data_IF_578398030910
#
_entry.id   IF_578398030910
#
_cell.length_a   1.000
_cell.length_b   1.000
_cell.length_c   1.000
_cell.angle_alpha   90.00
_cell.angle_beta   90.00
_cell.angle_gamma   90.00
#
_symmetry.space_group_name_H-M   'P 1'
#
loop_
_entity.id
_entity.type
_entity.pdbx_description
1 polymer ?
2 non-polymer ?
3 non-polymer ?
4 water ?
#
# COMPACT_ATOMS: atom_id res chain seq x y z
N UNK A 40 24.81 10.51 0.88
CA UNK A 40 25.07 11.94 0.96
C UNK A 40 24.38 12.55 2.16
N UNK A 41 23.06 12.37 2.24
CA UNK A 41 22.27 12.85 3.35
C UNK A 41 22.27 11.86 4.51
N UNK A 42 22.65 12.32 5.70
CA UNK A 42 22.51 11.51 6.90
C UNK A 42 21.05 11.47 7.32
N UNK A 43 20.55 10.28 7.63
CA UNK A 43 19.15 10.11 8.01
C UNK A 43 19.01 9.61 9.43
N UNK A 44 18.42 10.45 10.29
CA UNK A 44 18.25 10.10 11.70
C UNK A 44 16.78 10.10 12.09
N UNK A 45 16.37 9.07 12.83
CA UNK A 45 15.00 8.99 13.31
C UNK A 45 14.90 9.47 14.75
N UNK A 46 14.05 10.47 14.98
CA UNK A 46 13.74 10.90 16.33
C UNK A 46 12.54 10.10 16.83
N UNK A 47 12.75 9.32 17.88
CA UNK A 47 11.70 8.44 18.40
C UNK A 47 11.30 8.83 19.82
N UNK A 48 10.18 8.29 20.28
CA UNK A 48 9.71 8.57 21.62
C UNK A 48 8.21 8.46 21.76
N UNK A 49 7.74 8.33 22.99
CA UNK A 49 6.30 8.22 23.27
C UNK A 49 5.55 9.48 22.83
N UNK A 50 4.23 9.39 22.80
CA UNK A 50 3.39 10.54 22.49
C UNK A 50 3.70 11.68 23.46
N UNK A 51 3.84 12.89 22.91
CA UNK A 51 4.10 14.10 23.71
C UNK A 51 5.40 14.04 24.50
N UNK A 52 6.36 13.25 24.03
CA UNK A 52 7.66 13.16 24.68
C UNK A 52 8.43 14.47 24.52
N UNK A 53 8.31 15.07 23.33
CA UNK A 53 9.00 16.32 23.05
C UNK A 53 9.71 16.24 21.72
N UNK A 54 9.36 15.26 20.91
CA UNK A 54 9.99 15.04 19.61
C UNK A 54 9.87 16.25 18.69
N UNK A 55 8.64 16.75 18.55
CA UNK A 55 8.40 17.93 17.71
C UNK A 55 9.11 19.15 18.29
N UNK A 56 9.18 19.22 19.62
CA UNK A 56 9.89 20.29 20.29
C UNK A 56 11.37 20.25 19.95
N UNK A 57 11.93 19.04 19.95
CA UNK A 57 13.36 18.89 19.74
C UNK A 57 13.78 19.10 18.29
N UNK A 58 13.00 18.56 17.36
CA UNK A 58 13.35 18.66 15.94
C UNK A 58 13.26 20.11 15.45
N UNK A 59 12.33 20.88 16.01
CA UNK A 59 12.19 22.28 15.64
C UNK A 59 13.27 23.12 16.29
N UNK A 60 13.83 22.61 17.37
CA UNK A 60 15.01 23.22 17.98
C UNK A 60 16.20 22.98 17.07
N UNK A 61 16.46 21.71 16.76
CA UNK A 61 17.54 21.30 15.88
C UNK A 61 17.50 22.04 14.55
N UNK A 62 16.29 22.20 14.02
CA UNK A 62 16.04 22.85 12.74
C UNK A 62 16.77 24.18 12.58
N UNK A 63 16.65 25.04 13.58
CA UNK A 63 17.16 26.41 13.48
C UNK A 63 18.63 26.55 13.85
N UNK A 64 19.31 25.44 14.14
CA UNK A 64 20.69 25.50 14.59
C UNK A 64 21.69 25.23 13.48
N UNK A 65 21.19 24.81 12.32
CA UNK A 65 22.05 24.49 11.19
C UNK A 65 21.26 24.46 9.89
N UNK A 66 21.94 24.76 8.79
CA UNK A 66 21.32 24.65 7.47
C UNK A 66 21.81 23.38 6.79
N UNK A 67 22.55 22.58 7.54
CA UNK A 67 22.86 21.21 7.16
C UNK A 67 21.76 20.29 7.67
N UNK A 68 21.00 20.81 8.63
CA UNK A 68 19.96 20.04 9.30
C UNK A 68 18.57 20.41 8.80
N UNK A 69 17.79 19.39 8.46
CA UNK A 69 16.40 19.61 8.08
C UNK A 69 15.49 18.56 8.70
N UNK A 70 14.20 18.90 8.79
CA UNK A 70 13.24 18.08 9.52
C UNK A 70 12.17 17.49 8.59
N UNK A 71 11.76 16.26 8.87
CA UNK A 71 10.59 15.68 8.23
C UNK A 71 9.51 15.40 9.27
N UNK A 72 8.58 16.36 9.44
CA UNK A 72 7.51 16.24 10.43
C UNK A 72 6.59 15.05 10.16
N UNK A 73 5.96 14.52 11.20
CA UNK A 73 5.13 13.34 11.08
C UNK A 73 3.75 13.65 10.52
N UNK A 74 3.30 12.85 9.54
CA UNK A 74 1.97 12.96 8.93
C UNK A 74 0.83 12.90 9.94
N UNK A 75 0.85 11.92 10.82
CA UNK A 75 -0.21 11.78 11.83
C UNK A 75 -0.28 13.01 12.72
N UNK A 76 0.87 13.57 13.04
CA UNK A 76 0.92 14.83 13.78
C UNK A 76 0.42 15.98 12.92
N UNK A 77 0.76 15.95 11.64
CA UNK A 77 0.32 16.97 10.70
C UNK A 77 -1.20 16.94 10.53
N UNK A 78 -1.77 15.73 10.60
CA UNK A 78 -3.21 15.56 10.49
C UNK A 78 -3.94 16.19 11.67
N UNK A 79 -3.25 16.32 12.79
CA UNK A 79 -3.86 16.76 14.05
C UNK A 79 -3.80 18.27 14.24
N UNK A 80 -4.85 18.97 13.82
CA UNK A 80 -4.96 20.40 14.04
C UNK A 80 -6.40 20.90 13.89
N UNK A 91 -5.53 22.06 4.47
CA UNK A 91 -5.88 20.65 4.39
C UNK A 91 -5.95 20.17 2.94
N UNK A 92 -4.91 19.48 2.49
CA UNK A 92 -4.87 18.96 1.13
C UNK A 92 -5.60 17.63 1.04
N UNK A 93 -5.49 16.98 -0.12
CA UNK A 93 -6.14 15.69 -0.36
C UNK A 93 -5.75 14.67 0.69
N UNK A 94 -4.45 14.59 0.97
CA UNK A 94 -3.94 13.68 1.98
C UNK A 94 -4.40 14.08 3.37
N UNK A 95 -4.48 15.39 3.61
CA UNK A 95 -4.87 15.91 4.92
C UNK A 95 -6.36 15.77 5.15
N UNK A 96 -7.15 15.87 4.08
CA UNK A 96 -8.59 15.67 4.17
C UNK A 96 -8.88 14.21 4.55
N UNK A 97 -8.11 13.30 3.96
CA UNK A 97 -8.20 11.89 4.29
C UNK A 97 -7.66 11.62 5.68
N UNK A 98 -6.59 12.32 6.04
CA UNK A 98 -5.96 12.17 7.33
C UNK A 98 -6.92 12.44 8.47
N UNK A 99 -7.53 13.62 8.46
CA UNK A 99 -8.47 14.01 9.50
C UNK A 99 -9.60 13.02 9.71
N UNK A 100 -10.19 12.55 8.61
CA UNK A 100 -11.32 11.64 8.68
C UNK A 100 -11.00 10.30 9.32
N UNK A 101 -9.98 9.62 8.80
CA UNK A 101 -9.62 8.30 9.31
C UNK A 101 -9.05 8.43 10.73
N UNK A 102 -8.37 9.54 11.00
CA UNK A 102 -7.86 9.83 12.33
C UNK A 102 -9.03 9.99 13.30
N UNK A 103 -10.03 10.73 12.87
CA UNK A 103 -11.23 10.97 13.66
C UNK A 103 -11.98 9.67 13.90
N UNK A 104 -12.12 8.87 12.85
CA UNK A 104 -12.80 7.58 12.93
C UNK A 104 -11.99 6.58 13.74
N UNK A 105 -10.66 6.70 13.67
CA UNK A 105 -9.76 5.81 14.40
C UNK A 105 -10.02 5.84 15.90
N UNK A 106 -10.41 7.00 16.41
CA UNK A 106 -10.73 7.14 17.83
C UNK A 106 -12.12 6.60 18.16
N UNK A 107 -13.07 6.85 17.27
CA UNK A 107 -14.44 6.39 17.48
C UNK A 107 -14.53 4.87 17.46
N UNK A 108 -13.68 4.25 16.64
CA UNK A 108 -13.76 2.81 16.45
C UNK A 108 -12.42 2.24 15.94
N UNK A 109 -11.47 2.04 16.86
CA UNK A 109 -10.14 1.49 16.53
C UNK A 109 -10.19 0.11 15.89
N UNK A 110 -11.14 -0.72 16.29
CA UNK A 110 -11.20 -2.10 15.79
C UNK A 110 -11.61 -2.15 14.32
N UNK A 111 -12.13 -1.04 13.81
CA UNK A 111 -12.59 -0.96 12.43
C UNK A 111 -11.56 -0.29 11.52
N UNK A 112 -10.84 0.68 12.07
CA UNK A 112 -10.06 1.59 11.24
C UNK A 112 -8.54 1.52 11.45
N UNK A 113 -8.08 0.64 12.32
CA UNK A 113 -6.66 0.56 12.63
C UNK A 113 -5.81 0.12 11.44
N UNK A 114 -6.25 -0.94 10.75
CA UNK A 114 -5.55 -1.40 9.55
C UNK A 114 -5.46 -0.28 8.53
N UNK A 115 -6.60 0.35 8.26
CA UNK A 115 -6.68 1.42 7.28
C UNK A 115 -5.80 2.60 7.68
N UNK A 116 -5.83 2.95 8.96
CA UNK A 116 -5.05 4.07 9.46
C UNK A 116 -3.55 3.79 9.35
N UNK A 117 -3.13 2.63 9.83
CA UNK A 117 -1.72 2.27 9.85
C UNK A 117 -1.13 2.22 8.44
N UNK A 118 -1.95 1.80 7.47
CA UNK A 118 -1.50 1.71 6.09
C UNK A 118 -1.31 3.10 5.48
N UNK A 119 -2.22 4.02 5.79
CA UNK A 119 -2.16 5.34 5.18
C UNK A 119 -1.11 6.22 5.88
N UNK A 120 -0.93 6.00 7.17
CA UNK A 120 0.06 6.75 7.94
C UNK A 120 1.47 6.41 7.47
N UNK A 121 1.71 5.12 7.24
CA UNK A 121 3.02 4.65 6.80
C UNK A 121 3.31 5.11 5.39
N UNK A 122 2.33 4.96 4.51
CA UNK A 122 2.44 5.40 3.12
C UNK A 122 2.69 6.91 3.05
N UNK A 123 1.95 7.67 3.85
CA UNK A 123 2.10 9.12 3.87
C UNK A 123 3.44 9.52 4.47
N UNK A 124 4.01 8.62 5.27
CA UNK A 124 5.34 8.87 5.81
C UNK A 124 6.38 8.56 4.74
N UNK A 125 6.34 7.34 4.20
CA UNK A 125 7.26 6.94 3.14
C UNK A 125 7.34 8.00 2.05
N UNK A 126 6.19 8.52 1.66
CA UNK A 126 6.10 9.58 0.67
C UNK A 126 6.79 10.85 1.16
N UNK A 127 6.47 11.25 2.38
CA UNK A 127 6.93 12.53 2.90
C UNK A 127 8.45 12.58 3.09
N UNK A 128 9.09 11.44 3.40
CA UNK A 128 10.48 11.55 3.77
C UNK A 128 11.22 11.39 2.45
N UNK A 129 10.54 10.79 1.47
CA UNK A 129 11.08 10.64 0.13
C UNK A 129 11.20 12.00 -0.53
N UNK A 130 10.22 12.86 -0.27
CA UNK A 130 10.21 14.22 -0.78
C UNK A 130 11.42 15.00 -0.30
N UNK A 131 11.57 15.11 1.02
CA UNK A 131 12.71 15.80 1.62
C UNK A 131 14.04 15.22 1.15
N UNK A 132 14.08 13.90 1.02
CA UNK A 132 15.29 13.20 0.62
C UNK A 132 15.70 13.54 -0.81
N UNK A 133 14.75 14.00 -1.61
CA UNK A 133 15.02 14.32 -3.00
C UNK A 133 14.82 15.81 -3.32
N UNK A 134 14.29 16.55 -2.36
CA UNK A 134 14.01 17.96 -2.58
C UNK A 134 14.61 18.88 -1.52
N UNK A 135 15.74 18.47 -0.97
CA UNK A 135 16.42 19.26 0.06
C UNK A 135 17.87 18.83 0.25
N UNK A 136 18.62 19.63 1.00
CA UNK A 136 20.01 19.34 1.34
C UNK A 136 20.89 19.13 0.11
N UNK A 137 20.53 19.80 -0.98
CA UNK A 137 21.28 19.70 -2.23
C UNK A 137 22.65 20.33 -2.08
N UNK A 138 23.69 19.54 -2.37
CA UNK A 138 25.08 19.98 -2.37
C UNK A 138 25.54 20.54 -1.02
N UNK A 139 24.75 20.34 0.03
CA UNK A 139 25.12 20.77 1.37
C UNK A 139 26.38 20.05 1.81
N UNK A 140 27.14 20.67 2.71
CA UNK A 140 28.43 20.11 3.11
C UNK A 140 28.29 18.94 4.08
N UNK A 141 27.48 19.10 5.12
CA UNK A 141 27.24 18.01 6.07
C UNK A 141 25.74 17.76 6.28
N UNK A 142 25.02 17.39 5.20
CA UNK A 142 23.55 17.31 5.24
C UNK A 142 23.03 16.21 6.16
N UNK A 143 22.14 16.59 7.08
CA UNK A 143 21.47 15.63 7.95
C UNK A 143 19.96 15.86 7.89
N UNK A 144 19.20 14.77 7.88
CA UNK A 144 17.75 14.86 7.84
C UNK A 144 17.16 14.18 9.08
N UNK A 145 16.33 14.92 9.81
CA UNK A 145 15.75 14.39 11.06
C UNK A 145 14.28 14.03 10.89
N UNK A 146 14.04 12.73 10.79
CA UNK A 146 12.69 12.18 10.69
C UNK A 146 11.95 12.24 12.04
N UNK A 147 10.69 12.67 12.02
CA UNK A 147 9.85 12.49 13.21
C UNK A 147 9.23 11.10 13.13
N UNK A 148 9.79 10.18 13.92
CA UNK A 148 9.45 8.75 13.87
C UNK A 148 9.80 8.15 12.52
N UNK A 149 9.48 6.88 12.33
CA UNK A 149 9.87 6.15 11.13
C UNK A 149 8.87 5.07 10.73
N UNK A 150 9.22 4.33 9.69
CA UNK A 150 8.38 3.22 9.23
C UNK A 150 8.49 2.04 10.18
N UNK A 151 9.47 2.11 11.08
CA UNK A 151 9.67 1.07 12.07
C UNK A 151 8.83 1.38 13.31
N UNK A 152 8.63 2.66 13.58
CA UNK A 152 7.72 3.09 14.64
C UNK A 152 6.29 2.75 14.24
N UNK A 153 5.97 2.98 12.97
CA UNK A 153 4.66 2.66 12.42
C UNK A 153 4.29 1.21 12.68
N UNK A 154 5.25 0.33 12.41
CA UNK A 154 5.03 -1.10 12.49
C UNK A 154 5.17 -1.65 13.91
N UNK A 155 6.39 -1.60 14.44
CA UNK A 155 6.72 -2.31 15.66
C UNK A 155 6.34 -1.58 16.94
N UNK A 156 5.80 -0.38 16.82
CA UNK A 156 5.33 0.35 17.99
C UNK A 156 3.82 0.48 18.00
N UNK A 157 3.27 1.00 16.91
CA UNK A 157 1.86 1.37 16.87
C UNK A 157 0.97 0.27 16.30
N UNK A 158 1.27 -0.17 15.08
CA UNK A 158 0.51 -1.24 14.46
C UNK A 158 0.55 -2.49 15.33
N UNK A 159 1.75 -2.82 15.81
CA UNK A 159 1.95 -3.99 16.66
C UNK A 159 1.10 -3.93 17.93
N UNK A 160 0.97 -2.73 18.50
CA UNK A 160 0.21 -2.57 19.74
C UNK A 160 -1.30 -2.60 19.51
N UNK A 161 -1.72 -2.15 18.34
CA UNK A 161 -3.14 -2.21 17.98
C UNK A 161 -3.56 -3.65 17.76
N UNK A 162 -2.67 -4.42 17.15
CA UNK A 162 -2.88 -5.86 17.01
C UNK A 162 -2.95 -6.53 18.37
N UNK A 163 -2.00 -6.19 19.24
CA UNK A 163 -1.95 -6.71 20.59
C UNK A 163 -3.21 -6.33 21.38
N UNK A 164 -3.79 -5.19 21.02
CA UNK A 164 -5.01 -4.73 21.67
C UNK A 164 -6.25 -5.23 20.94
N UNK A 165 -6.03 -6.15 19.99
CA UNK A 165 -7.11 -6.77 19.23
C UNK A 165 -7.95 -5.76 18.45
N UNK A 166 -7.29 -4.69 17.99
CA UNK A 166 -7.94 -3.72 17.12
C UNK A 166 -7.67 -4.11 15.66
N UNK A 167 -6.73 -5.04 15.49
CA UNK A 167 -6.50 -5.69 14.20
C UNK A 167 -6.52 -7.20 14.43
N UNK A 168 -7.15 -7.94 13.52
CA UNK A 168 -7.09 -9.40 13.61
C UNK A 168 -5.80 -9.89 12.96
N UNK A 169 -5.58 -11.20 12.99
CA UNK A 169 -4.38 -11.79 12.45
C UNK A 169 -4.17 -11.46 10.98
N UNK A 170 -5.25 -11.54 10.21
CA UNK A 170 -5.17 -11.32 8.76
C UNK A 170 -4.81 -9.87 8.44
N UNK A 171 -5.50 -8.92 9.07
CA UNK A 171 -5.18 -7.51 8.93
C UNK A 171 -3.71 -7.24 9.26
N UNK A 172 -3.26 -7.86 10.34
CA UNK A 172 -1.91 -7.65 10.87
C UNK A 172 -0.85 -8.30 9.99
N UNK A 173 -1.16 -9.48 9.46
CA UNK A 173 -0.23 -10.18 8.58
C UNK A 173 -0.16 -9.50 7.23
N UNK A 174 -1.32 -9.05 6.74
CA UNK A 174 -1.38 -8.31 5.49
C UNK A 174 -0.59 -7.01 5.61
N UNK A 175 -0.72 -6.35 6.75
CA UNK A 175 0.03 -5.12 6.99
C UNK A 175 1.52 -5.39 6.97
N UNK A 176 1.95 -6.45 7.63
CA UNK A 176 3.36 -6.83 7.67
C UNK A 176 3.86 -7.19 6.28
N UNK A 177 3.01 -7.88 5.51
CA UNK A 177 3.31 -8.20 4.13
C UNK A 177 3.43 -6.90 3.34
N UNK A 178 2.42 -6.05 3.50
CA UNK A 178 2.36 -4.73 2.89
C UNK A 178 3.56 -3.87 3.26
N UNK A 179 3.99 -3.99 4.52
CA UNK A 179 5.08 -3.17 5.05
C UNK A 179 6.44 -3.58 4.48
N UNK A 180 6.71 -4.88 4.49
CA UNK A 180 7.97 -5.42 3.96
C UNK A 180 8.23 -4.95 2.54
N UNK A 181 7.17 -4.91 1.74
CA UNK A 181 7.30 -4.72 0.31
C UNK A 181 7.18 -3.26 -0.08
N UNK A 182 6.39 -2.50 0.67
CA UNK A 182 6.25 -1.07 0.44
C UNK A 182 7.58 -0.38 0.68
N UNK A 183 8.31 -0.85 1.68
CA UNK A 183 9.57 -0.23 2.08
C UNK A 183 10.76 -0.68 1.24
N UNK A 184 10.60 -1.76 0.49
CA UNK A 184 11.70 -2.27 -0.31
C UNK A 184 11.52 -1.95 -1.79
N UNK A 185 10.31 -2.16 -2.29
CA UNK A 185 9.99 -1.84 -3.67
C UNK A 185 9.53 -0.39 -3.80
N UNK A 186 10.11 0.48 -2.97
CA UNK A 186 9.82 1.91 -3.02
C UNK A 186 10.77 2.73 -2.13
N UNK A 187 11.07 2.22 -0.94
CA UNK A 187 11.80 3.02 0.04
C UNK A 187 13.13 2.47 0.54
N UNK A 188 13.98 2.03 -0.38
CA UNK A 188 15.30 1.54 0.00
C UNK A 188 16.19 2.71 0.45
N UNK A 189 16.02 3.86 -0.19
CA UNK A 189 16.83 5.03 0.11
C UNK A 189 16.54 5.63 1.48
N UNK A 190 15.65 4.99 2.24
CA UNK A 190 15.21 5.53 3.52
C UNK A 190 15.92 4.91 4.72
N UNK A 191 16.86 4.00 4.47
CA UNK A 191 17.57 3.31 5.55
C UNK A 191 18.24 4.29 6.51
N UNK A 192 18.11 4.03 7.80
CA UNK A 192 18.55 4.98 8.83
C UNK A 192 20.03 4.84 9.17
N UNK A 193 20.69 5.98 9.33
CA UNK A 193 22.09 6.01 9.73
C UNK A 193 22.21 6.10 11.25
N UNK A 194 21.08 6.36 11.91
CA UNK A 194 21.06 6.46 13.36
C UNK A 194 19.68 6.72 13.91
N UNK A 195 19.48 6.38 15.17
CA UNK A 195 18.22 6.64 15.87
C UNK A 195 18.50 7.43 17.14
N UNK A 196 17.73 8.48 17.37
CA UNK A 196 17.80 9.20 18.63
C UNK A 196 16.52 9.00 19.42
N UNK A 197 16.65 8.43 20.61
CA UNK A 197 15.50 8.10 21.44
C UNK A 197 15.27 9.17 22.51
N UNK A 198 14.11 9.82 22.46
CA UNK A 198 13.72 10.76 23.50
C UNK A 198 12.89 10.04 24.56
N UNK A 199 13.39 10.03 25.78
CA UNK A 199 12.79 9.25 26.84
C UNK A 199 12.04 10.13 27.85
N UNK A 200 10.73 9.92 27.95
CA UNK A 200 9.91 10.62 28.91
C UNK A 200 8.96 9.66 29.61
N UNK A 201 8.51 10.02 30.81
CA UNK A 201 7.56 9.21 31.54
C UNK A 201 6.16 9.41 30.97
N UNK A 202 5.27 8.41 31.15
CA UNK A 202 3.87 8.58 30.75
C UNK A 202 3.20 9.78 31.40
N UNK A 203 3.54 10.02 32.67
CA UNK A 203 2.98 11.16 33.42
C UNK A 203 3.38 12.48 32.78
N UNK A 204 4.65 12.58 32.38
CA UNK A 204 5.16 13.76 31.70
C UNK A 204 4.39 14.01 30.42
N UNK A 205 4.09 12.94 29.70
CA UNK A 205 3.43 13.04 28.41
C UNK A 205 1.96 13.49 28.52
N UNK A 206 1.24 12.91 29.48
CA UNK A 206 -0.17 13.16 29.69
C UNK A 206 -0.36 14.63 30.03
N UNK A 207 0.54 15.12 30.91
CA UNK A 207 0.71 16.52 31.14
C UNK A 207 0.53 17.33 29.88
N UNK A 208 1.51 17.07 29.01
CA UNK A 208 1.87 17.86 27.84
C UNK A 208 0.81 17.73 26.78
N UNK A 209 0.08 16.63 26.85
CA UNK A 209 -1.06 16.39 25.98
C UNK A 209 -2.12 17.46 26.23
N UNK A 210 -2.37 17.76 27.49
CA UNK A 210 -3.28 18.84 27.87
C UNK A 210 -2.66 20.19 27.50
N UNK A 211 -1.38 20.34 27.80
CA UNK A 211 -0.67 21.59 27.53
C UNK A 211 -0.71 21.94 26.06
N UNK A 212 -0.59 20.92 25.23
CA UNK A 212 -0.67 21.09 23.78
C UNK A 212 -2.11 21.46 23.42
N UNK A 213 -3.06 20.94 24.17
CA UNK A 213 -4.44 21.35 23.99
C UNK A 213 -5.36 20.30 23.38
N UNK A 214 -5.02 19.88 22.14
CA UNK A 214 -5.82 19.00 21.27
C UNK A 214 -6.80 18.14 22.08
N UNK A 215 -8.06 18.56 22.11
CA UNK A 215 -9.25 17.88 22.64
C UNK A 215 -9.72 16.64 21.88
N UNK A 216 -9.21 16.48 20.66
CA UNK A 216 -9.31 15.23 19.92
C UNK A 216 -8.47 14.09 20.56
N UNK A 217 -7.43 14.46 21.33
CA UNK A 217 -6.57 13.50 22.05
C UNK A 217 -6.63 13.72 23.55
N UNK A 218 -7.49 14.62 24.00
CA UNK A 218 -7.44 15.13 25.38
C UNK A 218 -7.15 14.07 26.43
N UNK A 219 -8.20 13.37 26.83
CA UNK A 219 -8.10 12.38 27.88
C UNK A 219 -7.61 11.03 27.39
N UNK A 220 -6.51 11.03 26.63
CA UNK A 220 -5.84 9.78 26.27
C UNK A 220 -5.53 9.05 27.57
N UNK A 221 -6.11 7.85 27.74
CA UNK A 221 -5.91 7.08 28.97
C UNK A 221 -4.44 6.89 29.27
N UNK A 222 -4.06 7.10 30.53
CA UNK A 222 -2.67 6.97 30.95
C UNK A 222 -2.12 5.59 30.60
N UNK A 223 -2.97 4.58 30.71
CA UNK A 223 -2.58 3.20 30.48
C UNK A 223 -2.21 2.96 29.01
N UNK A 224 -2.82 3.72 28.12
CA UNK A 224 -2.43 3.70 26.70
C UNK A 224 -0.97 4.14 26.61
N UNK A 225 -0.67 5.28 27.21
CA UNK A 225 0.68 5.84 27.22
C UNK A 225 1.68 4.89 27.85
N UNK A 226 1.21 4.09 28.80
CA UNK A 226 2.07 3.18 29.54
C UNK A 226 2.54 2.00 28.68
N UNK A 227 1.68 1.57 27.77
CA UNK A 227 2.02 0.43 26.91
C UNK A 227 2.92 0.85 25.75
N UNK A 228 2.64 2.02 25.18
CA UNK A 228 3.49 2.56 24.12
C UNK A 228 4.88 2.83 24.66
N UNK A 229 4.95 3.27 25.91
CA UNK A 229 6.21 3.52 26.58
C UNK A 229 7.03 2.24 26.68
N UNK A 230 6.35 1.13 26.96
CA UNK A 230 7.04 -0.15 27.11
C UNK A 230 7.63 -0.61 25.78
N UNK A 231 6.86 -0.47 24.71
CA UNK A 231 7.31 -0.91 23.40
C UNK A 231 8.52 -0.11 22.93
N UNK A 232 8.54 1.18 23.28
CA UNK A 232 9.69 2.01 22.99
C UNK A 232 10.91 1.56 23.76
N UNK A 233 10.71 1.35 25.06
CA UNK A 233 11.79 0.91 25.95
C UNK A 233 12.43 -0.38 25.47
N UNK A 234 11.60 -1.33 25.09
CA UNK A 234 12.07 -2.66 24.70
C UNK A 234 12.85 -2.62 23.38
N UNK A 235 12.36 -1.83 22.43
CA UNK A 235 12.96 -1.75 21.11
C UNK A 235 14.30 -1.01 21.12
N UNK A 236 14.32 0.13 21.80
CA UNK A 236 15.44 1.04 21.70
C UNK A 236 16.48 0.86 22.82
N UNK A 237 16.01 0.70 24.05
CA UNK A 237 16.92 0.58 25.19
C UNK A 237 17.33 -0.88 25.42
N UNK A 238 16.36 -1.71 25.78
CA UNK A 238 16.62 -3.11 26.12
C UNK A 238 17.02 -3.92 24.90
N UNK A 239 16.47 -3.55 23.74
CA UNK A 239 16.79 -4.17 22.45
C UNK A 239 16.35 -5.63 22.35
N UNK A 240 15.20 -5.96 22.92
CA UNK A 240 14.66 -7.31 22.82
C UNK A 240 13.93 -7.51 21.48
N UNK A 241 13.36 -6.43 20.96
CA UNK A 241 12.58 -6.49 19.73
C UNK A 241 13.47 -6.72 18.51
N UNK A 242 13.42 -7.93 17.96
CA UNK A 242 14.14 -8.25 16.74
C UNK A 242 13.24 -8.02 15.53
N UNK A 243 13.53 -6.95 14.79
CA UNK A 243 12.72 -6.59 13.63
C UNK A 243 13.00 -7.48 12.43
N UNK A 244 12.30 -7.22 11.33
CA UNK A 244 12.52 -7.97 10.10
C UNK A 244 13.51 -7.23 9.20
N UNK A 245 14.14 -6.21 9.76
CA UNK A 245 15.16 -5.44 9.06
C UNK A 245 16.46 -5.54 9.84
N UNK A 246 17.24 -6.57 9.51
CA UNK A 246 18.40 -7.00 10.28
C UNK A 246 19.33 -5.88 10.75
N UNK A 247 19.50 -4.87 9.91
CA UNK A 247 20.49 -3.83 10.17
C UNK A 247 20.14 -2.95 11.37
N UNK A 248 18.87 -2.96 11.77
CA UNK A 248 18.41 -2.15 12.88
C UNK A 248 19.08 -2.54 14.20
N UNK A 249 19.48 -3.80 14.30
CA UNK A 249 20.15 -4.29 15.50
C UNK A 249 21.59 -3.77 15.57
N UNK A 250 22.06 -3.16 14.48
CA UNK A 250 23.43 -2.67 14.41
C UNK A 250 23.48 -1.15 14.36
N UNK A 251 22.34 -0.52 14.14
CA UNK A 251 22.26 0.93 14.06
C UNK A 251 22.42 1.58 15.44
N UNK A 252 23.37 2.51 15.56
CA UNK A 252 23.64 3.21 16.82
C UNK A 252 22.47 4.03 17.32
N UNK A 253 22.25 4.05 18.63
CA UNK A 253 21.11 4.73 19.22
C UNK A 253 21.51 5.67 20.36
N UNK A 254 21.20 6.95 20.19
CA UNK A 254 21.37 7.91 21.28
C UNK A 254 20.09 8.03 22.08
N UNK A 255 20.20 8.06 23.40
CA UNK A 255 19.05 8.17 24.26
C UNK A 255 19.09 9.47 25.07
N UNK A 256 18.01 10.25 25.00
CA UNK A 256 17.97 11.54 25.67
C UNK A 256 16.79 11.66 26.63
N UNK A 257 17.07 12.15 27.83
CA UNK A 257 16.02 12.36 28.84
C UNK A 257 15.33 13.70 28.62
N UNK A 258 14.04 13.65 28.30
CA UNK A 258 13.29 14.86 28.01
C UNK A 258 12.19 15.12 29.04
N UNK A 259 12.34 14.53 30.22
CA UNK A 259 11.40 14.78 31.31
C UNK A 259 11.42 16.26 31.70
N UNK A 260 12.60 16.78 31.96
CA UNK A 260 12.78 18.18 32.32
C UNK A 260 12.53 19.09 31.13
N UNK A 261 11.90 20.24 31.37
CA UNK A 261 11.64 21.23 30.33
C UNK A 261 12.96 21.71 29.74
N UNK A 262 13.13 21.50 28.44
CA UNK A 262 14.37 21.87 27.75
C UNK A 262 14.12 22.92 26.67
N UNK A 263 12.93 23.50 26.68
CA UNK A 263 12.53 24.44 25.64
C UNK A 263 13.34 25.74 25.69
N UNK A 264 13.82 26.09 26.88
CA UNK A 264 14.69 27.26 27.03
C UNK A 264 16.05 26.86 27.62
N UNK A 265 16.36 25.57 27.53
CA UNK A 265 17.58 25.04 28.13
C UNK A 265 17.91 23.68 27.54
N UNK A 266 18.45 23.68 26.32
CA UNK A 266 18.63 22.44 25.56
C UNK A 266 20.05 22.18 25.07
N UNK A 267 20.97 23.08 25.42
CA UNK A 267 22.33 23.03 24.86
C UNK A 267 23.01 21.69 25.12
N UNK A 268 22.71 21.09 26.27
CA UNK A 268 23.33 19.84 26.65
C UNK A 268 22.86 18.68 25.77
N UNK A 269 21.54 18.60 25.56
CA UNK A 269 20.96 17.60 24.67
C UNK A 269 21.57 17.71 23.28
N UNK A 270 21.64 18.95 22.79
CA UNK A 270 22.13 19.24 21.45
C UNK A 270 23.60 18.85 21.30
N UNK A 271 24.39 19.10 22.34
CA UNK A 271 25.80 18.71 22.33
C UNK A 271 25.94 17.20 22.20
N UNK A 272 25.03 16.46 22.80
CA UNK A 272 25.05 15.00 22.71
C UNK A 272 24.68 14.55 21.30
N UNK A 273 23.80 15.31 20.65
CA UNK A 273 23.41 15.02 19.28
C UNK A 273 24.60 15.18 18.32
N UNK A 274 25.31 16.29 18.46
CA UNK A 274 26.46 16.58 17.61
C UNK A 274 27.57 15.56 17.78
N UNK A 275 27.83 15.19 19.04
CA UNK A 275 28.79 14.15 19.34
C UNK A 275 28.36 12.83 18.70
N UNK A 276 27.06 12.57 18.77
CA UNK A 276 26.46 11.38 18.20
C UNK A 276 26.62 11.35 16.67
N UNK A 277 26.37 12.50 16.05
CA UNK A 277 26.47 12.62 14.60
C UNK A 277 27.89 12.38 14.08
N UNK A 278 28.88 12.73 14.90
CA UNK A 278 30.28 12.59 14.51
C UNK A 278 30.72 11.13 14.52
N UNK A 279 29.93 10.27 15.15
CA UNK A 279 30.24 8.85 15.22
C UNK A 279 29.72 8.11 14.00
N UNK A 280 28.63 8.62 13.43
CA UNK A 280 27.94 7.95 12.33
C UNK A 280 28.77 7.91 11.05
N UNK B 40 11.27 -4.42 -23.41
CA UNK B 40 11.34 -5.34 -24.53
C UNK B 40 10.15 -6.29 -24.52
N UNK B 41 9.89 -6.90 -23.37
CA UNK B 41 8.74 -7.77 -23.20
C UNK B 41 7.45 -6.97 -23.28
N UNK B 42 6.58 -7.33 -24.22
CA UNK B 42 5.31 -6.64 -24.39
C UNK B 42 4.27 -7.15 -23.39
N UNK B 43 3.51 -6.22 -22.82
CA UNK B 43 2.56 -6.56 -21.78
C UNK B 43 1.11 -6.40 -22.26
N UNK B 44 0.41 -7.53 -22.38
CA UNK B 44 -0.98 -7.52 -22.83
C UNK B 44 -1.92 -7.99 -21.73
N UNK B 45 -2.83 -7.13 -21.32
CA UNK B 45 -3.80 -7.49 -20.28
C UNK B 45 -5.05 -8.11 -20.89
N UNK B 46 -5.49 -9.22 -20.30
CA UNK B 46 -6.72 -9.86 -20.73
C UNK B 46 -7.85 -9.45 -19.80
N UNK B 47 -8.75 -8.60 -20.30
CA UNK B 47 -9.85 -8.07 -19.49
C UNK B 47 -11.18 -8.75 -19.79
N UNK B 48 -11.93 -9.05 -18.75
CA UNK B 48 -13.22 -9.70 -18.91
C UNK B 48 -13.97 -9.90 -17.60
N UNK B 49 -15.28 -10.03 -17.70
CA UNK B 49 -16.13 -10.21 -16.53
C UNK B 49 -15.89 -11.57 -15.86
N UNK B 50 -16.59 -11.82 -14.77
CA UNK B 50 -16.49 -13.10 -14.07
C UNK B 50 -16.99 -14.22 -14.98
N UNK B 51 -16.20 -15.29 -15.10
CA UNK B 51 -16.50 -16.43 -15.95
C UNK B 51 -16.65 -16.04 -17.41
N UNK B 52 -15.89 -15.05 -17.85
CA UNK B 52 -15.87 -14.66 -19.25
C UNK B 52 -15.03 -15.65 -20.05
N UNK B 53 -14.10 -16.30 -19.37
CA UNK B 53 -13.24 -17.30 -19.99
C UNK B 53 -11.81 -16.82 -20.15
N UNK B 54 -11.36 -15.98 -19.22
CA UNK B 54 -10.02 -15.42 -19.28
C UNK B 54 -8.96 -16.46 -18.96
N UNK B 55 -9.16 -17.20 -17.88
CA UNK B 55 -8.22 -18.24 -17.46
C UNK B 55 -8.10 -19.31 -18.53
N UNK B 56 -9.23 -19.64 -19.15
CA UNK B 56 -9.24 -20.65 -20.21
C UNK B 56 -8.52 -20.15 -21.45
N UNK B 57 -8.73 -18.88 -21.79
CA UNK B 57 -8.13 -18.28 -22.96
C UNK B 57 -6.61 -18.22 -22.85
N UNK B 58 -6.12 -17.78 -21.69
CA UNK B 58 -4.68 -17.62 -21.49
C UNK B 58 -3.97 -18.96 -21.32
N UNK B 59 -4.68 -19.96 -20.80
CA UNK B 59 -4.13 -21.31 -20.72
C UNK B 59 -3.92 -21.85 -22.13
N UNK B 60 -4.83 -21.48 -23.02
CA UNK B 60 -4.72 -21.84 -24.43
C UNK B 60 -3.57 -21.08 -25.10
N UNK B 61 -3.52 -19.77 -24.85
CA UNK B 61 -2.51 -18.92 -25.45
C UNK B 61 -1.09 -19.33 -25.07
N UNK B 62 -0.89 -19.65 -23.80
CA UNK B 62 0.44 -19.98 -23.28
C UNK B 62 1.06 -21.18 -23.97
N UNK B 63 0.22 -22.16 -24.32
CA UNK B 63 0.69 -23.40 -24.91
C UNK B 63 1.19 -23.24 -26.34
N UNK B 64 0.70 -22.23 -27.03
CA UNK B 64 0.95 -22.09 -28.47
C UNK B 64 2.37 -21.65 -28.79
N UNK B 65 2.88 -20.67 -28.07
CA UNK B 65 4.21 -20.12 -28.36
C UNK B 65 5.14 -20.17 -27.16
N UNK B 66 6.38 -20.58 -27.40
CA UNK B 66 7.40 -20.61 -26.37
C UNK B 66 7.73 -19.19 -25.91
N UNK B 67 7.45 -18.22 -26.76
CA UNK B 67 7.69 -16.81 -26.45
C UNK B 67 6.50 -16.17 -25.74
N UNK B 68 5.51 -16.97 -25.40
CA UNK B 68 4.30 -16.45 -24.75
C UNK B 68 4.17 -16.96 -23.32
N UNK B 69 3.93 -16.04 -22.39
CA UNK B 69 3.73 -16.39 -20.99
C UNK B 69 2.56 -15.65 -20.37
N UNK B 70 2.17 -16.08 -19.18
CA UNK B 70 0.95 -15.60 -18.54
C UNK B 70 1.13 -15.34 -17.04
N UNK B 71 0.64 -14.19 -16.58
CA UNK B 71 0.53 -13.92 -15.15
C UNK B 71 -0.93 -14.00 -14.71
N UNK B 72 -1.32 -15.13 -14.11
CA UNK B 72 -2.68 -15.28 -13.62
C UNK B 72 -3.04 -14.24 -12.56
N UNK B 73 -4.33 -14.00 -12.38
CA UNK B 73 -4.81 -13.09 -11.35
C UNK B 73 -4.66 -13.74 -9.98
N UNK B 74 -3.91 -13.09 -9.08
CA UNK B 74 -3.64 -13.61 -7.74
C UNK B 74 -4.90 -14.00 -6.98
N UNK B 75 -5.98 -13.26 -7.17
CA UNK B 75 -7.25 -13.53 -6.52
C UNK B 75 -7.77 -14.92 -6.90
N UNK B 76 -7.52 -15.34 -8.14
CA UNK B 76 -7.99 -16.63 -8.64
C UNK B 76 -7.43 -17.79 -7.82
N UNK B 77 -6.19 -17.67 -7.37
CA UNK B 77 -5.55 -18.71 -6.58
C UNK B 77 -6.06 -18.72 -5.14
N UNK B 78 -6.68 -17.61 -4.73
CA UNK B 78 -7.24 -17.49 -3.38
C UNK B 78 -8.55 -18.26 -3.26
N UNK B 79 -9.16 -18.56 -4.41
CA UNK B 79 -10.50 -19.12 -4.44
C UNK B 79 -10.51 -20.65 -4.41
N UNK B 80 -9.47 -21.25 -3.83
CA UNK B 80 -9.38 -22.69 -3.70
C UNK B 80 -9.55 -23.15 -2.26
N UNK B 91 1.05 -23.71 0.31
CA UNK B 91 0.26 -22.74 1.05
C UNK B 91 1.12 -21.55 1.46
N UNK B 92 0.91 -20.42 0.79
CA UNK B 92 1.69 -19.21 1.07
C UNK B 92 1.04 -18.37 2.15
N UNK B 93 1.77 -17.35 2.61
CA UNK B 93 1.21 -16.35 3.50
C UNK B 93 0.10 -15.61 2.77
N UNK B 94 0.32 -15.40 1.48
CA UNK B 94 -0.66 -14.71 0.65
C UNK B 94 -1.93 -15.52 0.45
N UNK B 95 -1.76 -16.82 0.21
CA UNK B 95 -2.90 -17.72 0.02
C UNK B 95 -3.82 -17.72 1.24
N UNK B 96 -3.22 -17.84 2.42
CA UNK B 96 -3.97 -17.85 3.66
C UNK B 96 -4.58 -16.48 3.94
N UNK B 97 -3.78 -15.43 3.77
CA UNK B 97 -4.28 -14.06 3.88
C UNK B 97 -5.39 -13.81 2.87
N UNK B 98 -5.10 -14.16 1.62
CA UNK B 98 -6.07 -14.02 0.55
C UNK B 98 -7.30 -14.86 0.76
N UNK B 99 -7.10 -16.09 1.23
CA UNK B 99 -8.20 -16.99 1.52
C UNK B 99 -9.14 -16.43 2.56
N UNK B 100 -8.58 -16.02 3.69
CA UNK B 100 -9.36 -15.42 4.77
C UNK B 100 -10.06 -14.14 4.34
N UNK B 101 -9.31 -13.27 3.67
CA UNK B 101 -9.84 -11.96 3.27
C UNK B 101 -10.85 -12.11 2.14
N UNK B 102 -10.81 -13.22 1.43
CA UNK B 102 -11.78 -13.50 0.38
C UNK B 102 -13.13 -13.86 1.00
N UNK B 103 -13.08 -14.72 2.01
CA UNK B 103 -14.28 -15.17 2.71
C UNK B 103 -14.93 -14.02 3.48
N UNK B 104 -14.11 -13.26 4.19
CA UNK B 104 -14.57 -12.07 4.91
C UNK B 104 -15.23 -11.08 3.96
N UNK B 105 -14.63 -10.95 2.78
CA UNK B 105 -15.13 -10.06 1.74
C UNK B 105 -16.54 -10.45 1.31
N UNK B 106 -16.74 -11.73 1.03
CA UNK B 106 -18.05 -12.27 0.68
C UNK B 106 -19.07 -11.99 1.79
N UNK B 107 -18.66 -12.26 3.02
CA UNK B 107 -19.55 -12.21 4.17
C UNK B 107 -19.99 -10.80 4.52
N UNK B 108 -19.05 -9.87 4.49
CA UNK B 108 -19.33 -8.49 4.90
C UNK B 108 -18.46 -7.51 4.12
N UNK B 109 -18.92 -7.14 2.91
CA UNK B 109 -18.15 -6.39 1.92
C UNK B 109 -17.86 -4.95 2.33
N UNK B 110 -18.79 -4.31 3.03
CA UNK B 110 -18.61 -2.92 3.42
C UNK B 110 -17.67 -2.80 4.61
N UNK B 111 -17.22 -3.95 5.11
CA UNK B 111 -16.23 -3.98 6.17
C UNK B 111 -14.85 -4.29 5.58
N UNK B 112 -14.82 -5.03 4.47
CA UNK B 112 -13.57 -5.58 3.98
C UNK B 112 -13.21 -5.23 2.54
N UNK B 113 -13.93 -4.31 1.92
CA UNK B 113 -13.65 -3.96 0.53
C UNK B 113 -12.27 -3.34 0.38
N UNK B 114 -11.99 -2.30 1.17
CA UNK B 114 -10.71 -1.61 1.11
C UNK B 114 -9.54 -2.56 1.35
N UNK B 115 -9.63 -3.33 2.43
CA UNK B 115 -8.57 -4.28 2.79
C UNK B 115 -8.33 -5.27 1.66
N UNK B 116 -9.40 -5.91 1.20
CA UNK B 116 -9.35 -6.87 0.11
C UNK B 116 -8.78 -6.24 -1.16
N UNK B 117 -9.28 -5.06 -1.51
CA UNK B 117 -8.90 -4.42 -2.77
C UNK B 117 -7.44 -3.97 -2.80
N UNK B 118 -6.94 -3.44 -1.68
CA UNK B 118 -5.55 -3.04 -1.62
C UNK B 118 -4.64 -4.24 -1.69
N UNK B 119 -4.97 -5.29 -0.93
CA UNK B 119 -4.16 -6.49 -0.90
C UNK B 119 -4.19 -7.22 -2.24
N UNK B 120 -5.35 -7.17 -2.91
CA UNK B 120 -5.49 -7.79 -4.22
C UNK B 120 -4.57 -7.11 -5.23
N UNK B 121 -4.56 -5.78 -5.21
CA UNK B 121 -3.76 -5.01 -6.15
C UNK B 121 -2.27 -5.11 -5.81
N UNK B 122 -1.97 -5.19 -4.51
CA UNK B 122 -0.59 -5.38 -4.06
C UNK B 122 -0.04 -6.68 -4.64
N UNK B 123 -0.80 -7.75 -4.51
CA UNK B 123 -0.40 -9.07 -4.95
C UNK B 123 -0.21 -9.12 -6.46
N UNK B 124 -1.14 -8.48 -7.18
CA UNK B 124 -1.07 -8.43 -8.64
C UNK B 124 0.25 -7.82 -9.10
N UNK B 125 0.51 -6.61 -8.62
CA UNK B 125 1.74 -5.89 -8.92
C UNK B 125 2.98 -6.75 -8.65
N UNK B 126 2.98 -7.41 -7.50
CA UNK B 126 4.10 -8.23 -7.07
C UNK B 126 4.30 -9.44 -7.97
N UNK B 127 3.19 -10.02 -8.43
CA UNK B 127 3.24 -11.18 -9.31
C UNK B 127 3.67 -10.78 -10.72
N UNK B 128 3.16 -9.64 -11.19
CA UNK B 128 3.45 -9.18 -12.54
C UNK B 128 4.90 -8.70 -12.67
N UNK B 129 5.42 -8.10 -11.60
CA UNK B 129 6.83 -7.69 -11.59
C UNK B 129 7.75 -8.90 -11.64
N UNK B 130 7.42 -9.90 -10.84
CA UNK B 130 8.24 -11.11 -10.74
C UNK B 130 8.25 -11.90 -12.03
N UNK B 131 7.14 -11.82 -12.78
CA UNK B 131 7.04 -12.50 -14.07
C UNK B 131 7.85 -11.76 -15.12
N UNK B 132 7.93 -10.44 -14.96
CA UNK B 132 8.71 -9.61 -15.88
C UNK B 132 10.19 -9.97 -15.79
N UNK B 133 10.68 -10.12 -14.57
CA UNK B 133 12.06 -10.50 -14.34
C UNK B 133 12.36 -11.94 -14.76
N UNK B 134 11.77 -12.89 -14.05
CA UNK B 134 12.06 -14.30 -14.25
C UNK B 134 11.70 -14.88 -15.61
N UNK B 135 10.43 -14.74 -16.00
CA UNK B 135 9.92 -15.42 -17.18
C UNK B 135 10.45 -14.88 -18.50
N UNK B 136 10.37 -15.72 -19.53
CA UNK B 136 10.70 -15.35 -20.91
C UNK B 136 12.13 -14.87 -21.10
N UNK B 137 13.08 -15.63 -20.59
CA UNK B 137 14.49 -15.31 -20.77
C UNK B 137 14.96 -15.71 -22.17
N UNK B 138 15.61 -14.77 -22.85
CA UNK B 138 16.25 -15.01 -24.15
C UNK B 138 15.29 -15.38 -25.27
N UNK B 139 14.01 -15.08 -25.09
CA UNK B 139 13.02 -15.28 -26.15
C UNK B 139 13.06 -14.10 -27.12
N UNK B 140 12.77 -14.36 -28.40
CA UNK B 140 12.95 -13.33 -29.43
C UNK B 140 11.79 -12.35 -29.49
N UNK B 141 10.57 -12.85 -29.40
CA UNK B 141 9.37 -12.01 -29.45
C UNK B 141 8.51 -12.21 -28.20
N UNK B 142 9.01 -11.75 -27.03
CA UNK B 142 8.38 -12.04 -25.75
C UNK B 142 7.04 -11.36 -25.54
N UNK B 143 6.02 -12.14 -25.20
CA UNK B 143 4.71 -11.59 -24.87
C UNK B 143 4.26 -12.08 -23.51
N UNK B 144 3.96 -11.14 -22.62
CA UNK B 144 3.46 -11.47 -21.30
C UNK B 144 1.99 -11.13 -21.20
N UNK B 145 1.15 -12.15 -21.04
CA UNK B 145 -0.29 -11.94 -20.94
C UNK B 145 -0.73 -11.83 -19.49
N UNK B 146 -1.18 -10.64 -19.11
CA UNK B 146 -1.69 -10.40 -17.76
C UNK B 146 -3.15 -10.81 -17.66
N UNK B 147 -3.48 -11.71 -16.75
CA UNK B 147 -4.88 -11.96 -16.46
C UNK B 147 -5.39 -10.80 -15.62
N UNK B 148 -6.11 -9.88 -16.28
CA UNK B 148 -6.57 -8.63 -15.71
C UNK B 148 -5.41 -7.72 -15.27
N UNK B 149 -5.73 -6.47 -14.98
CA UNK B 149 -4.71 -5.47 -14.70
C UNK B 149 -5.03 -4.65 -13.45
N UNK B 150 -4.11 -3.75 -13.11
CA UNK B 150 -4.30 -2.86 -11.97
C UNK B 150 -5.43 -1.88 -12.24
N UNK B 151 -5.77 -1.70 -13.50
CA UNK B 151 -6.82 -0.76 -13.89
C UNK B 151 -8.19 -1.39 -13.76
N UNK B 152 -8.25 -2.71 -13.92
CA UNK B 152 -9.48 -3.43 -13.64
C UNK B 152 -9.66 -3.53 -12.13
N UNK B 153 -8.55 -3.57 -11.40
CA UNK B 153 -8.57 -3.55 -9.94
C UNK B 153 -9.29 -2.30 -9.43
N UNK B 154 -8.93 -1.16 -9.99
CA UNK B 154 -9.40 0.13 -9.48
C UNK B 154 -10.66 0.65 -10.18
N UNK B 155 -10.66 0.59 -11.51
CA UNK B 155 -11.71 1.23 -12.27
C UNK B 155 -12.88 0.31 -12.57
N UNK B 156 -12.79 -0.94 -12.16
CA UNK B 156 -13.92 -1.86 -12.27
C UNK B 156 -14.39 -2.28 -10.89
N UNK B 157 -13.56 -3.03 -10.18
CA UNK B 157 -13.98 -3.68 -8.95
C UNK B 157 -13.95 -2.76 -7.74
N UNK B 158 -12.91 -1.95 -7.61
CA UNK B 158 -12.86 -0.98 -6.52
C UNK B 158 -13.94 0.08 -6.72
N UNK B 159 -14.07 0.53 -7.96
CA UNK B 159 -15.09 1.52 -8.33
C UNK B 159 -16.50 1.02 -8.04
N UNK B 160 -16.77 -0.21 -8.43
CA UNK B 160 -18.08 -0.82 -8.21
C UNK B 160 -18.45 -0.91 -6.74
N UNK B 161 -17.47 -1.25 -5.91
CA UNK B 161 -17.69 -1.40 -4.48
C UNK B 161 -17.97 -0.05 -3.82
N UNK B 162 -17.34 1.00 -4.34
CA UNK B 162 -17.59 2.35 -3.84
C UNK B 162 -18.99 2.80 -4.18
N UNK B 163 -19.41 2.54 -5.42
CA UNK B 163 -20.70 2.97 -5.90
C UNK B 163 -21.82 2.08 -5.37
N UNK B 164 -21.47 0.87 -4.96
CA UNK B 164 -22.43 0.01 -4.27
C UNK B 164 -22.29 0.22 -2.77
N UNK B 165 -21.63 1.31 -2.40
CA UNK B 165 -21.52 1.78 -1.01
C UNK B 165 -20.72 0.87 -0.08
N UNK B 166 -19.97 -0.07 -0.64
CA UNK B 166 -19.17 -0.97 0.19
C UNK B 166 -17.87 -0.30 0.64
N UNK B 167 -17.60 0.89 0.12
CA UNK B 167 -16.51 1.72 0.58
C UNK B 167 -16.97 3.16 0.69
N UNK B 168 -16.77 3.77 1.85
CA UNK B 168 -17.13 5.18 1.99
C UNK B 168 -16.14 6.06 1.24
N UNK B 169 -16.45 7.35 1.16
CA UNK B 169 -15.63 8.30 0.41
C UNK B 169 -14.16 8.26 0.80
N UNK B 170 -13.90 8.30 2.10
CA UNK B 170 -12.54 8.32 2.61
C UNK B 170 -11.76 7.10 2.15
N UNK B 171 -12.39 5.93 2.20
CA UNK B 171 -11.75 4.69 1.75
C UNK B 171 -11.43 4.72 0.27
N UNK B 172 -12.38 5.18 -0.53
CA UNK B 172 -12.20 5.29 -1.98
C UNK B 172 -11.11 6.30 -2.30
N UNK B 173 -11.14 7.42 -1.58
CA UNK B 173 -10.12 8.46 -1.76
C UNK B 173 -8.74 7.95 -1.34
N UNK B 174 -8.69 7.21 -0.25
CA UNK B 174 -7.44 6.64 0.25
C UNK B 174 -6.91 5.58 -0.71
N UNK B 175 -7.78 4.67 -1.13
CA UNK B 175 -7.39 3.62 -2.07
C UNK B 175 -6.78 4.20 -3.34
N UNK B 176 -7.47 5.18 -3.92
CA UNK B 176 -7.03 5.80 -5.16
C UNK B 176 -5.68 6.47 -4.99
N UNK B 177 -5.51 7.17 -3.87
CA UNK B 177 -4.26 7.85 -3.58
C UNK B 177 -3.11 6.84 -3.54
N UNK B 178 -3.34 5.74 -2.83
CA UNK B 178 -2.38 4.64 -2.79
C UNK B 178 -2.10 4.13 -4.19
N UNK B 179 -3.17 3.76 -4.89
CA UNK B 179 -3.09 3.25 -6.26
C UNK B 179 -2.32 4.19 -7.17
N UNK B 180 -2.68 5.47 -7.13
CA UNK B 180 -2.01 6.49 -7.93
C UNK B 180 -0.52 6.58 -7.63
N UNK B 181 -0.21 6.72 -6.34
CA UNK B 181 1.18 6.83 -5.90
C UNK B 181 1.96 5.56 -6.20
N UNK B 182 1.34 4.42 -5.90
CA UNK B 182 1.93 3.10 -6.13
C UNK B 182 2.51 2.98 -7.54
N UNK B 183 1.67 3.27 -8.53
CA UNK B 183 2.07 3.12 -9.93
C UNK B 183 2.99 4.25 -10.40
N UNK B 184 3.93 4.62 -9.55
CA UNK B 184 5.00 5.54 -9.90
C UNK B 184 6.28 5.12 -9.20
N UNK B 185 6.21 5.03 -7.88
CA UNK B 185 7.33 4.58 -7.09
C UNK B 185 7.17 3.11 -6.70
N UNK B 186 6.73 2.28 -7.65
CA UNK B 186 6.61 0.84 -7.42
C UNK B 186 6.32 0.05 -8.71
N UNK B 187 5.40 0.53 -9.53
CA UNK B 187 4.96 -0.26 -10.68
C UNK B 187 5.04 0.42 -12.04
N UNK B 188 6.21 0.94 -12.38
CA UNK B 188 6.39 1.64 -13.65
C UNK B 188 6.47 0.70 -14.85
N UNK B 189 7.15 -0.42 -14.67
CA UNK B 189 7.42 -1.33 -15.78
C UNK B 189 6.20 -2.15 -16.19
N UNK B 190 5.10 -2.00 -15.46
CA UNK B 190 3.91 -2.82 -15.68
C UNK B 190 2.94 -2.22 -16.69
N UNK B 191 3.26 -1.04 -17.22
CA UNK B 191 2.37 -0.35 -18.14
C UNK B 191 2.08 -1.18 -19.39
N UNK B 192 0.81 -1.21 -19.78
CA UNK B 192 0.34 -2.12 -20.83
C UNK B 192 0.68 -1.65 -22.24
N UNK B 193 0.90 -2.62 -23.13
CA UNK B 193 1.10 -2.33 -24.55
C UNK B 193 -0.21 -2.45 -25.31
N UNK B 194 -1.08 -3.33 -24.84
CA UNK B 194 -2.37 -3.56 -25.47
C UNK B 194 -3.33 -4.29 -24.55
N UNK B 195 -4.61 -4.29 -24.92
CA UNK B 195 -5.63 -4.93 -24.11
C UNK B 195 -6.49 -5.87 -24.94
N UNK B 196 -6.68 -7.09 -24.44
CA UNK B 196 -7.60 -8.02 -25.08
C UNK B 196 -8.88 -8.11 -24.25
N UNK B 197 -9.93 -7.48 -24.74
CA UNK B 197 -11.23 -7.45 -24.08
C UNK B 197 -12.04 -8.68 -24.49
N UNK B 198 -12.09 -9.68 -23.61
CA UNK B 198 -12.91 -10.86 -23.85
C UNK B 198 -14.38 -10.50 -23.62
N UNK B 199 -14.97 -9.86 -24.62
CA UNK B 199 -16.29 -9.28 -24.50
C UNK B 199 -17.42 -10.31 -24.57
N UNK B 200 -18.32 -10.26 -23.61
CA UNK B 200 -19.48 -11.14 -23.58
C UNK B 200 -20.59 -10.50 -22.75
N UNK B 201 -21.84 -10.82 -23.11
CA UNK B 201 -23.00 -10.33 -22.37
C UNK B 201 -22.99 -10.87 -20.96
N UNK B 202 -23.53 -10.10 -20.00
CA UNK B 202 -23.66 -10.59 -18.62
C UNK B 202 -24.52 -11.84 -18.52
N UNK B 203 -25.34 -12.09 -19.53
CA UNK B 203 -26.13 -13.31 -19.61
C UNK B 203 -25.23 -14.52 -19.85
N UNK B 204 -24.35 -14.40 -20.83
CA UNK B 204 -23.38 -15.44 -21.15
C UNK B 204 -22.53 -15.79 -19.93
N UNK B 205 -22.12 -14.75 -19.20
CA UNK B 205 -21.26 -14.92 -18.02
C UNK B 205 -21.97 -15.67 -16.89
N UNK B 206 -23.25 -15.39 -16.71
CA UNK B 206 -24.02 -16.05 -15.66
C UNK B 206 -24.12 -17.55 -15.94
N UNK B 207 -24.25 -17.89 -17.21
CA UNK B 207 -24.31 -19.27 -17.65
C UNK B 207 -23.05 -20.04 -17.26
N UNK B 208 -21.90 -19.40 -17.41
CA UNK B 208 -20.61 -20.05 -17.22
C UNK B 208 -20.17 -20.16 -15.77
N UNK B 209 -20.88 -19.46 -14.87
CA UNK B 209 -20.52 -19.48 -13.45
C UNK B 209 -20.83 -20.84 -12.81
N UNK B 210 -22.00 -21.39 -13.14
CA UNK B 210 -22.38 -22.68 -12.60
C UNK B 210 -21.44 -23.79 -13.09
N UNK B 211 -20.91 -23.61 -14.29
CA UNK B 211 -20.08 -24.62 -14.93
C UNK B 211 -18.80 -24.92 -14.15
N UNK B 212 -18.26 -23.92 -13.46
CA UNK B 212 -17.00 -24.09 -12.74
C UNK B 212 -17.26 -24.61 -11.32
N UNK B 213 -18.30 -24.10 -10.68
CA UNK B 213 -18.80 -24.68 -9.45
C UNK B 213 -18.07 -24.32 -8.18
N UNK B 214 -17.76 -23.03 -8.00
CA UNK B 214 -17.20 -22.56 -6.74
C UNK B 214 -18.28 -22.08 -5.79
N UNK B 215 -18.60 -22.95 -4.86
CA UNK B 215 -19.44 -22.75 -3.70
C UNK B 215 -19.10 -21.48 -2.88
N UNK B 216 -19.47 -20.38 -3.53
CA UNK B 216 -19.28 -18.99 -3.14
C UNK B 216 -19.77 -18.09 -4.30
N UNK B 217 -19.35 -18.45 -5.52
CA UNK B 217 -19.73 -17.70 -6.73
C UNK B 217 -21.12 -18.11 -7.19
N UNK B 218 -21.63 -19.18 -6.60
CA UNK B 218 -22.98 -19.64 -6.89
C UNK B 218 -23.99 -18.61 -6.42
N UNK B 219 -23.58 -17.82 -5.42
CA UNK B 219 -24.42 -16.78 -4.86
C UNK B 219 -24.43 -15.49 -5.65
N UNK B 220 -23.46 -15.34 -6.55
CA UNK B 220 -23.36 -14.13 -7.36
C UNK B 220 -24.53 -14.00 -8.33
N UNK B 221 -25.22 -12.85 -8.28
CA UNK B 221 -26.43 -12.56 -9.07
C UNK B 221 -26.16 -11.89 -10.41
N UNK B 222 -27.23 -11.51 -11.12
CA UNK B 222 -27.13 -11.04 -12.49
C UNK B 222 -26.90 -9.54 -12.63
N UNK B 223 -27.57 -8.74 -11.81
CA UNK B 223 -27.40 -7.29 -11.89
C UNK B 223 -25.95 -6.90 -11.61
N UNK B 224 -25.31 -7.70 -10.76
CA UNK B 224 -23.89 -7.50 -10.45
C UNK B 224 -23.06 -7.60 -11.72
N UNK B 225 -23.28 -8.67 -12.49
CA UNK B 225 -22.58 -8.86 -13.75
C UNK B 225 -22.85 -7.72 -14.71
N UNK B 226 -24.11 -7.27 -14.75
CA UNK B 226 -24.54 -6.21 -15.65
C UNK B 226 -23.82 -4.90 -15.38
N UNK B 227 -23.55 -4.62 -14.11
CA UNK B 227 -22.88 -3.38 -13.73
C UNK B 227 -21.39 -3.46 -14.01
N UNK B 228 -20.82 -4.65 -13.86
CA UNK B 228 -19.42 -4.86 -14.18
C UNK B 228 -19.22 -4.76 -15.69
N UNK B 229 -20.17 -5.30 -16.44
CA UNK B 229 -20.15 -5.25 -17.89
C UNK B 229 -20.22 -3.80 -18.38
N UNK B 230 -21.14 -3.04 -17.80
CA UNK B 230 -21.31 -1.62 -18.11
C UNK B 230 -19.99 -0.87 -17.98
N UNK B 231 -19.26 -1.16 -16.91
CA UNK B 231 -18.01 -0.48 -16.62
C UNK B 231 -16.89 -0.95 -17.54
N UNK B 232 -17.01 -2.18 -18.05
CA UNK B 232 -16.05 -2.68 -19.03
C UNK B 232 -16.20 -1.95 -20.35
N UNK B 233 -17.45 -1.75 -20.75
CA UNK B 233 -17.75 -1.17 -22.05
C UNK B 233 -17.38 0.31 -22.08
N UNK B 234 -17.58 0.99 -20.95
CA UNK B 234 -17.16 2.38 -20.80
C UNK B 234 -15.66 2.52 -21.05
N UNK B 235 -14.90 1.71 -20.34
CA UNK B 235 -13.45 1.73 -20.42
C UNK B 235 -12.93 1.21 -21.77
N UNK B 236 -13.54 0.15 -22.29
CA UNK B 236 -12.89 -0.63 -23.34
C UNK B 236 -13.56 -0.68 -24.71
N UNK B 237 -14.83 -0.33 -24.80
CA UNK B 237 -15.52 -0.33 -26.10
C UNK B 237 -16.00 1.06 -26.48
N UNK B 238 -16.51 1.80 -25.52
CA UNK B 238 -16.94 3.17 -25.78
C UNK B 238 -15.78 4.11 -25.46
N UNK B 239 -14.76 3.55 -24.81
CA UNK B 239 -13.58 4.28 -24.36
C UNK B 239 -13.98 5.59 -23.70
N UNK B 240 -15.06 5.52 -22.92
CA UNK B 240 -15.59 6.66 -22.20
C UNK B 240 -14.70 7.04 -21.02
N UNK B 241 -14.53 6.08 -20.12
CA UNK B 241 -13.99 6.29 -18.77
C UNK B 241 -12.78 7.20 -18.68
N UNK B 242 -12.87 8.16 -17.76
CA UNK B 242 -11.75 9.03 -17.44
C UNK B 242 -10.83 8.33 -16.45
N UNK B 243 -9.53 8.36 -16.74
CA UNK B 243 -8.52 7.76 -15.86
C UNK B 243 -7.37 8.72 -15.66
N UNK B 244 -6.75 8.67 -14.49
CA UNK B 244 -5.60 9.53 -14.20
C UNK B 244 -4.36 9.08 -14.95
N UNK B 245 -4.42 7.88 -15.53
CA UNK B 245 -3.32 7.34 -16.30
C UNK B 245 -3.39 7.82 -17.75
N UNK B 246 -2.36 8.56 -18.15
CA UNK B 246 -2.38 9.28 -19.42
C UNK B 246 -2.22 8.38 -20.64
N UNK B 247 -1.27 7.46 -20.57
CA UNK B 247 -0.93 6.63 -21.72
C UNK B 247 -2.08 5.68 -22.10
N UNK B 248 -2.97 5.42 -21.15
CA UNK B 248 -4.08 4.49 -21.37
C UNK B 248 -5.01 4.94 -22.49
N UNK B 249 -5.20 6.25 -22.63
CA UNK B 249 -6.07 6.76 -23.69
C UNK B 249 -5.50 6.44 -25.06
N UNK B 250 -4.19 6.22 -25.14
CA UNK B 250 -3.55 5.84 -26.39
C UNK B 250 -2.98 4.44 -26.33
N UNK B 251 -3.70 3.53 -25.67
CA UNK B 251 -3.33 2.12 -25.64
C UNK B 251 -4.25 1.32 -26.54
N UNK B 252 -3.68 0.55 -27.48
CA UNK B 252 -4.45 -0.29 -28.40
C UNK B 252 -5.35 -1.28 -27.66
N UNK B 253 -6.56 -1.48 -28.17
CA UNK B 253 -7.50 -2.41 -27.58
C UNK B 253 -8.04 -3.40 -28.60
N UNK B 254 -7.99 -4.68 -28.24
CA UNK B 254 -8.59 -5.72 -29.07
C UNK B 254 -9.84 -6.27 -28.41
N UNK B 255 -10.99 -6.02 -29.02
CA UNK B 255 -12.25 -6.54 -28.49
C UNK B 255 -12.65 -7.82 -29.21
N UNK B 256 -12.81 -8.89 -28.44
CA UNK B 256 -13.20 -10.17 -29.00
C UNK B 256 -14.55 -10.62 -28.45
N UNK B 257 -15.51 -10.82 -29.35
CA UNK B 257 -16.79 -11.41 -28.94
C UNK B 257 -16.55 -12.88 -28.63
N UNK B 258 -16.73 -13.25 -27.37
CA UNK B 258 -16.46 -14.61 -26.94
C UNK B 258 -17.72 -15.27 -26.38
N UNK B 259 -18.87 -14.94 -26.95
CA UNK B 259 -20.12 -15.58 -26.56
C UNK B 259 -20.21 -17.01 -27.06
N UNK B 260 -19.83 -17.21 -28.32
CA UNK B 260 -19.72 -18.56 -28.86
C UNK B 260 -18.57 -19.27 -28.18
N UNK B 261 -18.83 -20.49 -27.73
CA UNK B 261 -17.82 -21.32 -27.08
C UNK B 261 -16.57 -21.43 -27.95
N UNK B 262 -15.39 -21.25 -27.35
CA UNK B 262 -14.15 -21.21 -28.11
C UNK B 262 -13.12 -22.23 -27.65
N UNK B 263 -13.50 -23.07 -26.69
CA UNK B 263 -12.55 -23.99 -26.07
C UNK B 263 -11.92 -24.96 -27.08
N UNK B 264 -12.68 -25.37 -28.08
CA UNK B 264 -12.17 -26.25 -29.12
C UNK B 264 -12.14 -25.55 -30.47
N UNK B 265 -12.62 -24.30 -30.50
CA UNK B 265 -12.67 -23.54 -31.73
C UNK B 265 -12.11 -22.13 -31.49
N UNK B 266 -10.80 -22.02 -31.34
CA UNK B 266 -10.19 -20.76 -30.96
C UNK B 266 -9.18 -20.21 -31.96
N UNK B 267 -9.17 -20.73 -33.18
CA UNK B 267 -8.17 -20.31 -34.15
C UNK B 267 -8.46 -18.88 -34.63
N UNK B 268 -9.72 -18.59 -34.90
CA UNK B 268 -10.12 -17.24 -35.30
C UNK B 268 -9.73 -16.22 -34.25
N UNK B 269 -9.85 -16.61 -32.99
CA UNK B 269 -9.52 -15.73 -31.88
C UNK B 269 -8.01 -15.51 -31.79
N UNK B 270 -7.24 -16.59 -31.90
CA UNK B 270 -5.79 -16.50 -31.85
C UNK B 270 -5.26 -15.71 -33.04
N UNK B 271 -5.85 -15.93 -34.21
CA UNK B 271 -5.46 -15.21 -35.42
C UNK B 271 -5.57 -13.71 -35.24
N UNK B 272 -6.62 -13.26 -34.57
CA UNK B 272 -6.82 -11.85 -34.29
C UNK B 272 -5.77 -11.34 -33.31
N UNK B 273 -5.51 -12.12 -32.27
CA UNK B 273 -4.48 -11.79 -31.30
C UNK B 273 -3.14 -11.62 -31.98
N UNK B 274 -2.79 -12.57 -32.83
CA UNK B 274 -1.55 -12.51 -33.61
C UNK B 274 -1.50 -11.26 -34.47
N UNK B 275 -2.63 -10.95 -35.10
CA UNK B 275 -2.74 -9.75 -35.93
C UNK B 275 -2.60 -8.50 -35.06
N UNK B 276 -3.26 -8.53 -33.91
CA UNK B 276 -3.20 -7.44 -32.94
C UNK B 276 -1.78 -7.19 -32.47
N UNK B 277 -1.07 -8.27 -32.15
CA UNK B 277 0.29 -8.19 -31.65
C UNK B 277 1.26 -7.61 -32.68
N UNK B 278 1.06 -7.97 -33.95
CA UNK B 278 1.97 -7.55 -35.01
C UNK B 278 1.89 -6.05 -35.26
N UNK B 279 0.88 -5.40 -34.71
CA UNK B 279 0.72 -3.96 -34.86
C UNK B 279 1.09 -3.23 -33.57
N UNK B 280 1.98 -3.82 -32.79
CA UNK B 280 2.42 -3.21 -31.55
C UNK B 280 3.93 -2.98 -31.54
#
# INVERSE_FOLDING_TARGET
MGSSHHHHHHSSGLVPRGSHMATPPKRSSPSFSASSEGTRIKKISIEGNIAAGKSTFVNILKQLSEDWEVVPEPVARWSNVQSTQDEFEELTMEQKNGGNVLQMMYEKPERWSFTFQTYACLSRIRAQLASLNGKLKDAEKPVLFFERSVYSDRYIFASNLYESESMNETEWTIYQDWHDWMNNQFGQSLELDGIIYLQATPETCLHRIYLRGRNEEQGIPLEYLEKLHYKHESWLLHRTLKTNFDYLQEVPILTLDVNEDFKDKYESLVEKVKEFLSTL
MGSSHHHHHHSSGLVPRGSHMATPPKRSSPSFSASSEGTRIKKISIEGNIAAGKSTFVNILKQLSEDWEVVPEPVARWSNVQSTQDEFEELTMEQKNGGNVLQMMYEKPERWSFTFQTYACLSRIRAQLASLNGKLKDAEKPVLFFERSVYSDRYIFASNLYESESMNETEWTIYQDWHDWMNNQFGQSLELDGIIYLQATPETCLHRIYLRGRNEEQGIPLEYLEKLHYKHESWLLHRTLKTNFDYLQEVPILTLDVNEDFKDKYESLVEKVKEFLSTL
#
